data_IF_197113141660
#
_entry.id   IF_197113141660
#
_cell.length_a   1.000
_cell.length_b   1.000
_cell.length_c   1.000
_cell.angle_alpha   90.00
_cell.angle_beta   90.00
_cell.angle_gamma   90.00
#
_symmetry.space_group_name_H-M   'P 1'
#
loop_
_entity.id
_entity.type
_entity.pdbx_description
1 polymer ?
#
# COMPACT_ATOMS: atom_id res chain seq x y z
N UNK A 1 7.92 12.85 -14.34
CA UNK A 1 8.63 12.96 -12.71
C UNK A 1 9.55 11.39 -12.76
N UNK A 2 11.11 11.24 -12.21
CA UNK A 2 11.92 10.39 -12.24
C UNK A 2 11.63 9.03 -10.82
N UNK A 3 11.98 7.82 -10.87
CA UNK A 3 11.73 7.00 -10.02
C UNK A 3 13.12 7.27 -8.65
N UNK A 4 13.05 6.64 -7.76
CA UNK A 4 13.81 6.83 -6.46
C UNK A 4 15.28 6.36 -7.49
N UNK A 5 15.78 5.15 -7.86
CA UNK A 5 16.42 4.76 -8.54
C UNK A 5 16.96 5.96 -9.15
N UNK A 6 16.55 6.50 -10.34
CA UNK A 6 16.71 7.83 -11.13
C UNK A 6 17.15 8.67 -10.10
N UNK A 7 16.88 8.96 -9.21
CA UNK A 7 17.37 10.55 -8.47
C UNK A 7 18.56 9.90 -7.63
N UNK A 8 18.90 8.50 -6.97
CA UNK A 8 19.69 8.21 -6.67
C UNK A 8 20.93 8.19 -7.70
N UNK A 9 20.65 7.90 -8.80
CA UNK A 9 21.60 7.54 -9.92
C UNK A 9 22.39 9.44 -10.24
N UNK A 10 21.16 10.16 -9.98
CA UNK A 10 21.61 11.52 -10.08
C UNK A 10 22.42 12.25 -9.12
N UNK A 11 22.47 11.63 -7.57
CA UNK A 11 22.86 11.92 -6.40
C UNK A 11 24.92 11.53 -6.73
N UNK A 12 24.78 9.98 -7.52
CA UNK A 12 25.82 9.18 -7.60
C UNK A 12 26.48 9.95 -9.03
N UNK A 13 26.06 11.31 -9.94
CA UNK A 13 26.79 11.28 -11.08
C UNK A 13 26.74 12.99 -10.33
N UNK A 14 26.45 13.37 -9.28
CA UNK A 14 26.69 14.88 -8.91
C UNK A 14 25.31 15.39 -10.02
N UNK A 15 24.57 15.23 -10.68
CA UNK A 15 23.52 15.90 -11.34
C UNK A 15 22.40 16.52 -10.66
N UNK A 16 22.44 15.82 -9.33
CA UNK A 16 21.22 16.42 -8.44
C UNK A 16 22.14 15.97 -6.75
N UNK A 17 21.54 17.04 -5.56
CA UNK A 17 22.26 17.29 -4.36
C UNK A 17 21.12 16.69 -3.34
N UNK A 18 20.88 15.93 -2.61
CA UNK A 18 20.14 15.58 -1.70
C UNK A 18 19.44 16.83 -0.87
N UNK A 19 20.41 17.71 -0.48
CA UNK A 19 19.38 18.95 0.09
C UNK A 19 18.24 19.80 -0.57
N UNK A 20 19.07 19.99 -1.93
CA UNK A 20 18.14 21.07 -3.16
C UNK A 20 16.82 19.77 -3.15
N UNK A 21 16.85 18.06 -3.46
CA UNK A 21 15.89 17.32 -3.46
C UNK A 21 14.97 17.24 -2.42
N UNK A 22 15.43 17.82 -0.93
CA UNK A 22 14.44 17.41 0.25
C UNK A 22 13.79 19.06 -0.04
N UNK A 23 14.34 20.23 -0.50
CA UNK A 23 13.49 21.47 -0.09
C UNK A 23 12.69 21.51 -1.10
N UNK A 24 13.12 20.65 -2.28
CA UNK A 24 11.69 20.43 -3.17
C UNK A 24 10.40 19.90 -2.62
N UNK A 25 11.02 18.95 -2.40
CA UNK A 25 10.00 17.86 -1.37
C UNK A 25 9.11 18.81 -0.20
N UNK A 26 9.61 19.11 0.76
CA UNK A 26 9.10 20.09 1.59
C UNK A 26 8.61 21.06 0.94
N UNK A 27 8.90 21.78 0.53
CA UNK A 27 8.06 22.71 -0.38
C UNK A 27 6.84 22.47 -0.84
N UNK A 28 6.47 21.01 -1.97
CA UNK A 28 5.57 20.83 -3.04
C UNK A 28 4.99 20.28 -1.31
N UNK A 29 5.20 19.26 -0.44
CA UNK A 29 4.58 19.20 0.54
C UNK A 29 3.48 19.91 1.38
N UNK A 30 4.11 20.81 1.45
CA UNK A 30 3.90 22.36 2.20
C UNK A 30 2.84 22.90 1.59
N UNK A 31 2.21 22.87 0.44
CA UNK A 31 1.51 23.48 -0.63
C UNK A 31 0.30 22.36 -0.99
N UNK A 32 0.50 21.06 -0.88
CA UNK A 32 -0.02 19.94 -0.62
C UNK A 32 -1.36 19.77 0.36
N UNK A 33 -2.38 19.98 0.24
CA UNK A 33 -3.67 20.43 1.17
C UNK A 33 -3.96 18.64 1.68
N UNK A 34 -3.86 18.21 2.43
CA UNK A 34 -4.64 17.07 2.88
C UNK A 34 -3.49 15.58 2.78
N UNK A 35 -2.51 16.15 2.72
CA UNK A 35 -1.37 14.75 2.16
C UNK A 35 -0.33 14.60 3.02
N UNK A 36 -0.03 15.79 4.06
CA UNK A 36 1.06 15.51 5.55
C UNK A 36 -0.28 15.70 6.49
N UNK A 37 0.19 14.22 7.05
CA UNK A 37 -0.75 15.12 9.09
C UNK A 37 0.85 16.02 9.48
N UNK A 38 1.78 15.60 9.68
CA UNK A 38 3.02 16.37 10.08
C UNK A 38 4.29 16.46 9.04
N UNK A 39 5.29 17.61 9.25
CA UNK A 39 6.86 17.57 8.71
C UNK A 39 7.71 17.14 9.10
N UNK A 40 8.35 16.73 9.12
CA UNK A 40 9.53 16.62 10.14
C UNK A 40 10.93 17.66 9.21
N UNK A 41 10.96 18.60 9.20
CA UNK A 41 11.72 19.17 8.28
C UNK A 41 13.31 19.20 8.42
N UNK A 42 12.77 19.93 10.08
CA UNK A 42 14.36 20.12 11.01
C UNK A 42 14.93 18.42 10.85
N UNK A 43 14.46 17.79 11.18
CA UNK A 43 15.27 15.82 10.97
C UNK A 43 15.50 16.16 9.81
N UNK A 44 14.64 16.15 8.80
CA UNK A 44 14.80 15.79 7.01
C UNK A 44 16.27 16.84 6.91
N UNK A 45 16.29 17.88 7.39
CA UNK A 45 17.65 18.73 6.48
C UNK A 45 18.60 18.15 7.26
N UNK A 46 18.45 17.76 8.58
CA UNK A 46 20.10 17.48 8.95
C UNK A 46 20.28 15.87 8.22
N UNK A 47 19.49 14.91 8.06
CA UNK A 47 19.47 13.88 7.37
C UNK A 47 20.45 14.30 5.94
N UNK A 48 19.30 15.41 4.93
CA UNK A 48 20.23 15.26 3.55
C UNK A 48 21.28 16.40 3.40
N UNK A 49 21.74 17.42 4.60
CA UNK A 49 23.15 18.01 4.57
C UNK A 49 23.94 16.84 5.49
N UNK A 50 24.06 15.78 6.01
CA UNK A 50 25.16 14.72 6.38
C UNK A 50 24.76 13.84 5.14
N UNK A 51 23.71 13.14 4.14
CA UNK A 51 24.00 12.28 2.79
C UNK A 51 24.69 13.36 1.84
N UNK A 52 24.66 14.73 1.87
CA UNK A 52 25.39 15.16 0.21
C UNK A 52 26.60 15.27 1.13
N UNK A 53 26.95 15.59 2.52
CA UNK A 53 28.29 15.49 2.80
C UNK A 53 29.00 14.38 2.20
N UNK A 54 28.24 13.27 2.60
CA UNK A 54 29.00 11.24 2.53
C UNK A 54 29.19 11.43 1.23
N UNK A 55 28.30 11.92 -0.11
CA UNK A 55 28.38 11.66 -0.85
C UNK A 55 29.94 12.33 -1.91
N UNK A 56 29.84 13.88 -1.21
CA UNK A 56 30.88 14.69 -1.33
C UNK A 56 32.45 13.55 -1.21
N UNK A 57 31.80 12.87 -0.09
CA UNK A 57 33.02 12.08 0.22
C UNK A 57 33.67 10.73 -0.44
N UNK A 58 32.48 10.57 -1.30
CA UNK A 58 32.49 9.43 -1.84
C UNK A 58 32.30 7.98 -0.87
N UNK A 59 31.49 8.09 0.12
CA UNK A 59 31.25 7.34 1.31
C UNK A 59 29.86 7.28 1.22
N UNK A 60 29.06 7.16 0.48
CA UNK A 60 27.31 6.84 0.83
C UNK A 60 27.13 5.60 1.59
N UNK A 61 26.05 5.62 2.39
CA UNK A 61 25.47 4.41 3.44
C UNK A 61 24.94 3.75 2.37
N UNK A 62 24.02 3.97 1.24
CA UNK A 62 23.67 3.15 0.17
C UNK A 62 23.57 3.62 -1.20
N UNK A 63 22.95 3.00 -1.89
CA UNK A 63 22.72 3.83 -3.42
C UNK A 63 21.49 4.61 -3.27
N UNK A 64 20.74 4.53 -2.20
CA UNK A 64 19.65 5.57 -1.59
C UNK A 64 19.85 6.72 -0.39
N UNK A 65 21.24 6.86 -0.67
CA UNK A 65 21.20 7.92 0.95
C UNK A 65 20.74 9.33 0.07
N UNK A 66 20.05 9.83 1.05
CA UNK A 66 19.96 10.93 0.32
C UNK A 66 18.63 10.91 -0.05
N UNK A 67 17.94 10.21 -0.69
CA UNK A 67 16.61 9.45 -1.21
C UNK A 67 15.43 10.46 -0.23
N UNK A 68 14.45 10.86 -0.37
CA UNK A 68 13.28 11.24 0.17
C UNK A 68 12.30 10.16 0.21
N UNK A 69 11.60 10.08 1.47
CA UNK A 69 10.50 9.41 1.63
C UNK A 69 9.98 9.91 2.92
N UNK A 70 8.14 9.00 2.38
CA UNK A 70 7.40 9.42 3.63
C UNK A 70 6.91 8.74 4.16
N UNK A 71 6.17 8.39 5.71
CA UNK A 71 5.68 7.41 6.22
C UNK A 71 4.50 7.39 6.15
N UNK A 72 3.48 6.66 6.48
CA UNK A 72 1.93 6.40 6.75
C UNK A 72 1.94 7.34 8.25
N UNK A 73 0.98 7.85 8.73
CA UNK A 73 0.66 8.22 9.91
C UNK A 73 0.38 7.36 11.17
N UNK A 74 0.87 5.57 10.88
CA UNK A 74 1.27 4.77 11.58
C UNK A 74 2.82 4.56 11.99
N UNK A 75 3.08 4.94 11.60
CA UNK A 75 5.00 4.50 12.11
C UNK A 75 5.10 5.56 13.11
N UNK A 76 6.04 4.96 14.21
CA UNK A 76 6.55 5.77 15.29
C UNK A 76 7.65 6.09 14.62
N UNK A 77 8.09 7.48 14.57
CA UNK A 77 9.51 8.72 14.41
C UNK A 77 9.29 9.31 15.72
N UNK A 78 10.57 8.57 15.94
CA UNK A 78 11.16 9.81 17.74
C UNK A 78 10.90 11.49 17.36
N UNK A 79 10.14 11.90 18.21
CA UNK A 79 9.72 13.56 18.35
C UNK A 79 8.90 13.52 17.96
N UNK A 80 8.18 12.66 17.07
CA UNK A 80 6.91 13.37 16.21
C UNK A 80 5.91 12.00 17.07
N UNK A 81 4.58 12.95 16.84
CA UNK A 81 3.32 12.23 17.40
C UNK A 81 2.85 11.40 15.98
N UNK A 82 2.45 10.32 16.94
CA UNK A 82 1.74 8.78 15.82
C UNK A 82 0.00 9.30 15.96
N UNK A 83 -0.30 9.90 15.13
CA UNK A 83 -2.04 9.94 15.53
C UNK A 83 -2.91 8.69 14.72
N UNK A 84 -2.39 8.21 13.68
CA UNK A 84 -3.35 6.60 13.31
C UNK A 84 -4.38 7.64 12.39
N UNK A 85 -4.28 8.96 12.24
CA UNK A 85 -5.29 9.96 11.43
C UNK A 85 -6.57 9.75 12.21
N UNK A 86 -6.58 10.09 13.47
CA UNK A 86 -7.48 10.13 14.71
C UNK A 86 -7.41 11.39 15.16
N UNK A 87 -8.91 12.29 15.44
CA UNK A 87 -8.70 13.48 16.74
C UNK A 87 -8.02 13.15 17.59
N UNK A 88 -8.30 12.14 18.39
CA UNK A 88 -8.21 11.79 19.95
C UNK A 88 -6.56 11.92 19.97
N UNK A 89 -5.88 11.32 19.24
CA UNK A 89 -4.46 11.37 19.29
C UNK A 89 -3.52 12.47 19.02
N UNK A 90 -4.26 13.20 18.91
CA UNK A 90 -3.79 14.83 18.09
C UNK A 90 -2.85 15.27 19.43
N UNK A 91 -2.59 15.33 20.52
CA UNK A 91 -2.13 15.09 21.51
C UNK A 91 -1.39 14.38 22.66
N UNK A 92 -1.38 13.09 21.93
CA UNK A 92 -0.53 11.69 22.15
C UNK A 92 0.60 12.12 22.51
N UNK A 93 1.61 11.52 23.55
CA UNK A 93 2.99 11.93 23.77
C UNK A 93 3.70 11.41 22.02
N UNK A 94 4.35 12.34 21.76
CA UNK A 94 5.43 11.59 20.66
C UNK A 94 6.24 10.88 21.21
N UNK A 95 6.37 9.60 19.90
CA UNK A 95 7.45 8.80 19.70
C UNK A 95 8.45 8.95 20.79
N UNK A 96 9.11 7.76 21.62
CA UNK A 96 10.75 7.79 21.94
C UNK A 96 11.85 7.53 20.90
N UNK A 97 11.57 6.58 20.04
CA UNK A 97 12.17 5.93 19.29
C UNK A 97 11.42 5.58 18.20
N UNK A 98 12.20 5.34 16.78
CA UNK A 98 11.74 5.43 15.52
C UNK A 98 11.06 3.84 15.41
N UNK A 99 10.27 3.25 14.74
CA UNK A 99 9.96 2.14 14.47
C UNK A 99 10.73 1.58 13.48
N UNK A 100 11.03 0.23 14.04
CA UNK A 100 12.07 -1.03 13.27
C UNK A 100 12.59 -0.49 12.00
N UNK A 101 11.30 -0.25 10.86
CA UNK A 101 11.71 -0.27 9.92
C UNK A 101 12.01 0.98 9.29
N UNK A 102 11.60 2.44 9.86
CA UNK A 102 12.32 3.82 10.21
C UNK A 102 13.62 3.33 10.71
N UNK A 103 14.01 3.22 11.13
CA UNK A 103 15.48 3.14 11.92
C UNK A 103 16.29 2.27 10.65
N UNK A 104 15.97 0.96 10.11
CA UNK A 104 16.42 0.91 9.12
C UNK A 104 17.06 1.38 7.91
N UNK A 105 15.64 2.27 7.06
CA UNK A 105 15.67 3.01 6.06
C UNK A 105 16.77 4.46 6.25
N UNK A 106 16.70 5.47 7.66
CA UNK A 106 16.97 5.80 8.08
C UNK A 106 18.91 5.72 8.04
N UNK A 107 19.27 4.45 8.72
CA UNK A 107 20.66 4.01 8.76
C UNK A 107 20.75 3.47 7.00
N UNK A 108 20.60 3.37 6.25
CA UNK A 108 20.27 3.38 4.68
C UNK A 108 20.89 4.71 4.33
N UNK A 109 20.29 5.93 5.08
CA UNK A 109 20.73 7.08 4.62
C UNK A 109 19.56 7.69 4.05
N UNK A 110 18.31 7.18 3.79
CA UNK A 110 17.11 7.61 3.21
C UNK A 110 16.60 8.84 4.37
N UNK A 111 16.27 10.05 3.65
CA UNK A 111 15.86 11.11 4.43
C UNK A 111 14.06 11.47 4.46
N UNK A 112 13.72 11.47 5.44
CA UNK A 112 12.27 11.17 6.22
C UNK A 112 11.43 12.60 6.09
N UNK A 113 10.58 12.75 5.22
CA UNK A 113 10.42 13.85 5.30
C UNK A 113 8.95 14.51 5.61
N UNK A 114 8.43 13.32 6.33
CA UNK A 114 7.13 13.54 7.22
C UNK A 114 5.99 12.56 7.07
N UNK A 115 5.06 12.37 8.32
CA UNK A 115 3.81 11.91 8.15
C UNK A 115 2.62 11.77 7.43
N UNK A 116 2.21 11.11 6.13
CA UNK A 116 1.25 11.24 5.50
C UNK A 116 0.00 10.64 6.43
N UNK A 117 -0.96 11.45 5.58
CA UNK A 117 -2.55 11.17 5.74
C UNK A 117 -2.90 9.81 5.35
N UNK A 118 -3.69 9.00 6.27
CA UNK A 118 -4.62 7.63 6.19
C UNK A 118 -6.09 8.23 6.51
N UNK A 119 -7.03 6.84 6.34
CA UNK A 119 -8.17 6.54 6.87
C UNK A 119 -7.99 6.66 8.21
N UNK A 120 -8.83 7.31 9.20
CA UNK A 120 -8.42 6.87 10.31
C UNK A 120 -8.56 5.82 11.11
N UNK A 121 -7.53 5.76 12.21
CA UNK A 121 -7.05 3.74 12.37
C UNK A 121 -6.82 3.13 11.46
N UNK A 122 -6.52 3.58 9.98
CA UNK A 122 -6.15 2.45 9.07
C UNK A 122 -7.43 1.77 8.46
N UNK A 123 -8.78 1.87 8.74
CA UNK A 123 -9.95 0.65 8.79
C UNK A 123 -10.87 1.61 7.40
N UNK A 124 -10.83 2.20 6.33
CA UNK A 124 -11.43 2.20 5.39
C UNK A 124 -10.36 2.12 3.94
N UNK A 125 -10.92 1.47 2.81
CA UNK A 125 -10.13 1.68 1.71
C UNK A 125 -10.43 2.88 0.61
N UNK A 126 -11.21 3.63 1.03
CA UNK A 126 -11.07 4.66 0.24
C UNK A 126 -10.74 5.60 0.71
N UNK A 127 -9.80 6.22 1.47
CA UNK A 127 -8.85 7.26 1.51
C UNK A 127 -9.11 8.24 2.42
N UNK A 128 -10.62 8.62 2.59
CA UNK A 128 -11.67 9.88 3.38
C UNK A 128 -10.95 9.96 4.85
N UNK A 129 -11.12 11.05 5.32
CA UNK A 129 -10.48 11.13 7.12
C UNK A 129 -10.93 12.80 6.99
N UNK A 130 -12.10 12.97 8.02
CA UNK A 130 -12.92 14.15 8.35
C UNK A 130 -11.98 14.93 9.03
N UNK A 131 -10.71 14.26 9.84
CA UNK A 131 -10.19 14.91 11.20
C UNK A 131 -8.88 15.78 10.32
N UNK A 132 -8.33 15.36 9.21
CA UNK A 132 -7.32 15.80 8.52
C UNK A 132 -7.42 15.90 7.44
N UNK A 133 -8.34 15.82 6.52
CA UNK A 133 -8.89 16.24 5.23
C UNK A 133 -8.59 14.87 4.49
N UNK A 134 -9.44 14.91 3.19
CA UNK A 134 -8.97 14.03 2.38
C UNK A 134 -8.00 14.25 1.47
N UNK A 135 -6.90 13.80 1.28
CA UNK A 135 -5.84 13.95 0.21
C UNK A 135 -6.82 13.78 -1.25
N UNK A 136 -6.57 14.40 -1.99
CA UNK A 136 -6.92 14.57 -3.59
C UNK A 136 -6.36 13.65 -4.50
N UNK A 137 -6.37 12.26 -5.30
CA UNK A 137 -6.35 11.64 -6.24
C UNK A 137 -5.49 12.70 -7.22
N UNK A 138 -4.87 12.93 -7.81
CA UNK A 138 -4.49 13.86 -8.75
C UNK A 138 -4.57 13.44 -10.35
N UNK A 139 -5.54 12.50 -9.94
CA UNK A 139 -6.06 12.23 -11.87
C UNK A 139 -7.45 12.52 -11.43
N UNK A 140 -8.41 13.16 -12.13
CA UNK A 140 -9.41 13.61 -11.89
C UNK A 140 -9.56 14.63 -11.68
N UNK A 141 -9.11 15.82 -12.82
CA UNK A 141 -9.33 16.76 -12.95
C UNK A 141 -10.45 17.55 -13.33
N UNK A 142 -11.92 16.99 -13.65
CA UNK A 142 -12.90 17.41 -13.60
C UNK A 142 -13.86 17.63 -12.62
N UNK A 143 -13.93 16.80 -11.54
CA UNK A 143 -14.10 16.75 -10.03
C UNK A 143 -12.84 15.94 -9.07
N UNK A 144 -12.98 15.83 -8.16
CA UNK A 144 -12.24 15.38 -6.58
C UNK A 144 -12.69 14.22 -7.05
N UNK A 145 -12.07 13.49 -6.68
CA UNK A 145 -11.90 12.02 -6.64
C UNK A 145 -11.30 11.31 -5.64
N UNK A 146 -11.74 10.05 -4.94
CA UNK A 146 -10.68 9.40 -3.70
C UNK A 146 -9.22 9.02 -4.36
N UNK A 147 -8.61 8.92 -3.35
CA UNK A 147 -7.11 8.65 -3.13
C UNK A 147 -7.16 7.26 -3.36
N UNK A 148 -8.25 6.86 -2.07
CA UNK A 148 -7.74 5.08 -2.14
C UNK A 148 -7.18 5.31 -0.52
N UNK A 149 -7.36 4.08 0.31
CA UNK A 149 -7.21 3.78 1.11
C UNK A 149 -6.36 2.80 1.52
N UNK A 150 -6.29 2.32 2.99
CA UNK A 150 -5.96 3.53 3.95
C UNK A 150 -4.85 4.37 3.68
N UNK A 151 -3.73 4.00 3.14
CA UNK A 151 -2.54 4.87 2.80
C UNK A 151 -2.63 6.20 2.03
N UNK A 152 -3.41 6.37 1.83
CA UNK A 152 -3.80 7.72 1.15
C UNK A 152 -2.94 8.61 0.42
N UNK A 153 -2.26 9.04 1.83
CA UNK A 153 -1.64 10.18 1.85
C UNK A 153 -0.08 10.25 0.81
N UNK A 154 0.02 8.92 1.21
CA UNK A 154 1.15 8.15 0.83
C UNK A 154 1.19 7.78 -0.56
N UNK A 155 0.17 7.47 -1.18
CA UNK A 155 0.10 7.33 -2.65
C UNK A 155 -0.44 8.53 -3.15
N UNK A 156 -0.89 9.63 -2.73
CA UNK A 156 -1.15 10.92 -3.14
C UNK A 156 0.56 11.70 -3.26
N UNK A 157 1.37 11.91 -2.22
CA UNK A 157 2.64 12.05 -2.20
C UNK A 157 3.67 11.71 -2.75
N UNK A 158 3.40 10.14 -3.29
CA UNK A 158 4.23 9.40 -4.37
C UNK A 158 3.61 9.94 -5.93
N UNK A 159 2.54 10.14 -6.22
CA UNK A 159 1.70 10.32 -7.59
C UNK A 159 1.56 11.54 -8.14
N UNK A 160 1.83 12.52 -7.27
CA UNK A 160 2.01 14.07 -7.37
C UNK A 160 3.65 14.65 -7.25
N UNK A 161 4.32 13.44 -7.34
CA UNK A 161 5.81 13.59 -7.48
C UNK A 161 6.25 14.52 -6.12
N UNK A 162 5.37 14.54 -5.09
CA UNK A 162 6.50 15.50 -3.97
C UNK A 162 7.63 14.47 -3.52
N UNK A 163 7.07 13.05 -3.15
CA UNK A 163 8.18 12.18 -2.66
C UNK A 163 8.56 11.03 -3.81
N UNK A 164 10.00 10.25 -4.25
CA UNK A 164 9.64 9.10 -4.67
C UNK A 164 9.14 7.88 -4.28
N UNK A 165 8.74 7.67 -3.00
CA UNK A 165 8.84 6.55 -2.03
C UNK A 165 7.71 7.26 -1.10
N UNK A 166 6.77 6.24 -0.72
CA UNK A 166 6.45 6.07 1.07
C UNK A 166 5.78 4.75 1.13
N UNK A 167 5.89 5.08 2.90
CA UNK A 167 5.93 3.50 3.49
C UNK A 167 4.17 3.79 3.79
N UNK A 168 3.91 2.49 3.12
CA UNK A 168 2.50 1.91 4.32
C UNK A 168 2.35 0.99 4.59
N UNK A 169 1.06 0.62 5.02
CA UNK A 169 0.49 -0.82 6.03
C UNK A 169 -0.61 -1.27 5.41
N UNK A 170 -0.88 -2.27 4.77
CA UNK A 170 -1.77 -3.48 4.32
C UNK A 170 -2.46 -4.11 5.20
N UNK A 171 -3.58 -4.41 5.54
CA UNK A 171 -4.38 -5.21 6.38
C UNK A 171 -4.91 -5.64 5.38
N UNK A 172 -5.93 -4.86 4.30
CA UNK A 172 -6.89 -5.50 3.50
C UNK A 172 -6.97 -5.03 2.05
N UNK A 173 -5.62 -4.57 1.96
CA UNK A 173 -5.41 -3.65 0.44
C UNK A 173 -5.23 -2.25 1.05
N UNK A 174 -4.67 -1.77 1.81
CA UNK A 174 -4.44 -0.99 2.13
C UNK A 174 -3.25 -0.29 1.59
N UNK A 175 -2.03 -0.99 1.10
CA UNK A 175 -1.04 -0.03 -0.24
C UNK A 175 -1.63 -0.44 -1.72
N UNK A 176 -2.01 -1.67 -2.08
CA UNK A 176 -2.64 -1.84 -3.08
C UNK A 176 -3.32 -1.10 -3.62
N UNK A 177 -4.68 -0.84 -3.04
CA UNK A 177 -5.62 -0.35 -3.07
C UNK A 177 -5.29 1.33 -3.80
N UNK A 178 -4.59 2.13 -2.94
CA UNK A 178 -4.01 3.49 -3.20
C UNK A 178 -3.19 3.35 -4.68
N UNK A 179 -2.61 2.30 -4.58
CA UNK A 179 -1.39 2.15 -5.43
C UNK A 179 -2.37 1.67 -6.95
N UNK A 180 -3.52 1.54 -6.46
CA UNK A 180 -3.82 0.89 -8.16
C UNK A 180 -4.77 2.51 -8.61
N UNK A 181 -5.64 2.76 -7.58
CA UNK A 181 -6.25 4.40 -8.08
C UNK A 181 -5.32 5.71 -8.40
N UNK A 182 -4.07 5.64 -8.07
CA UNK A 182 -3.37 6.66 -8.02
C UNK A 182 -2.17 5.85 -9.69
N UNK A 183 -2.15 5.12 -10.11
CA UNK A 183 -1.14 4.72 -10.90
C UNK A 183 0.16 4.37 -10.27
N UNK A 184 0.36 3.81 -9.64
CA UNK A 184 1.74 3.76 -9.16
C UNK A 184 1.67 1.75 -8.80
N UNK A 185 3.32 1.63 -8.27
CA UNK A 185 2.93 -0.05 -7.94
C UNK A 185 3.09 0.50 -6.31
N UNK A 186 2.23 -0.40 -6.05
CA UNK A 186 2.39 -1.10 -4.01
C UNK A 186 2.71 -1.97 -3.72
N UNK A 187 3.34 -2.65 -3.56
CA UNK A 187 4.01 -4.04 -2.58
C UNK A 187 3.48 -4.17 -1.03
N UNK A 188 2.50 -5.12 -1.07
CA UNK A 188 2.14 -5.59 0.32
C UNK A 188 3.22 -6.51 0.75
N UNK A 189 3.44 -6.81 1.70
CA UNK A 189 4.63 -8.36 2.07
C UNK A 189 3.85 -9.29 2.62
N UNK A 190 4.87 -10.13 2.73
CA UNK A 190 4.00 -11.45 3.95
C UNK A 190 4.20 -10.64 4.95
N UNK A 191 3.12 -11.20 5.90
CA UNK A 191 2.79 -10.38 7.48
C UNK A 191 4.01 -10.51 8.25
N UNK A 192 4.84 -11.51 7.84
CA UNK A 192 5.84 -11.69 9.05
C UNK A 192 7.21 -11.28 8.33
N UNK A 193 7.65 -10.55 7.07
CA UNK A 193 8.49 -10.26 6.08
C UNK A 193 9.30 -8.93 6.70
N UNK A 194 8.65 -8.21 7.42
CA UNK A 194 9.52 -7.01 8.40
C UNK A 194 8.94 -6.78 9.94
N UNK A 195 9.73 -6.00 10.13
CA UNK A 195 9.53 -6.03 11.87
C UNK A 195 8.29 -4.94 11.80
N UNK A 196 7.35 -5.16 12.62
CA UNK A 196 6.45 -3.81 13.02
C UNK A 196 6.36 -3.20 14.20
N UNK A 197 7.46 -3.39 15.05
CA UNK A 197 7.83 -2.64 16.11
C UNK A 197 7.84 -1.29 15.80
N UNK A 198 7.08 -0.69 16.76
CA UNK A 198 6.64 0.80 16.20
C UNK A 198 5.64 0.97 15.13
N UNK A 199 4.96 0.04 14.61
CA UNK A 199 4.15 0.62 13.79
C UNK A 199 2.31 0.80 14.70
N UNK A 200 1.53 1.28 14.56
CA UNK A 200 0.28 1.15 15.52
C UNK A 200 -0.65 0.55 14.45
N UNK A 201 -1.32 -0.73 15.08
CA UNK A 201 -1.41 -2.07 14.36
C UNK A 201 -3.19 -1.71 13.99
N UNK A 202 -3.76 -1.89 12.98
CA UNK A 202 -4.68 -2.65 13.04
C UNK A 202 -5.64 -3.80 13.36
N UNK A 203 -4.89 -5.23 12.79
CA UNK A 203 -4.95 -6.43 13.14
C UNK A 203 -3.55 -7.01 12.71
N UNK A 204 -3.50 -7.48 14.05
CA UNK A 204 -2.05 -8.41 14.73
C UNK A 204 -1.76 -9.74 12.93
N UNK A 205 -2.93 -10.27 12.77
CA UNK A 205 -2.61 -11.08 12.09
C UNK A 205 -2.70 -11.16 10.57
N UNK A 206 -2.64 -10.01 9.77
CA UNK A 206 -3.08 -9.01 8.70
C UNK A 206 -2.62 -8.05 8.37
N UNK A 207 -1.83 -7.67 8.85
CA UNK A 207 -0.77 -6.55 9.26
C UNK A 207 0.22 -6.60 8.42
N UNK A 208 0.31 -5.63 7.28
CA UNK A 208 1.69 -6.11 6.17
C UNK A 208 2.39 -4.62 6.51
N UNK A 209 3.60 -4.40 5.70
CA UNK A 209 4.28 -3.50 5.32
C UNK A 209 4.98 -3.51 3.81
N UNK A 210 4.64 -2.62 3.46
CA UNK A 210 5.24 -1.93 2.72
C UNK A 210 5.64 -0.54 1.62
N UNK A 211 6.03 -0.63 0.78
CA UNK A 211 6.15 0.69 -0.37
C UNK A 211 5.02 1.16 -1.52
N UNK A 212 4.94 2.23 -1.18
CA UNK A 212 4.14 2.83 -2.62
C UNK A 212 5.51 3.24 -3.56
N UNK A 213 5.55 2.91 -4.86
CA UNK A 213 6.83 3.50 -5.81
C UNK A 213 6.29 3.95 -6.97
N UNK A 214 6.55 4.75 -8.12
CA UNK A 214 6.66 4.64 -9.34
C UNK A 214 7.02 3.23 -10.23
N UNK A 215 8.12 2.63 -9.57
CA UNK A 215 8.40 1.18 -10.42
C UNK A 215 8.62 0.08 -9.77
N UNK A 216 9.08 -0.92 -10.28
CA UNK A 216 8.94 -2.23 -9.32
C UNK A 216 10.60 -1.94 -8.79
N UNK A 217 11.43 -1.52 -9.20
CA UNK A 217 13.03 -1.85 -9.11
C UNK A 217 12.82 -0.76 -7.75
N UNK A 218 12.50 -0.01 -7.69
CA UNK A 218 12.33 0.75 -6.20
C UNK A 218 11.52 0.10 -5.21
N UNK A 219 10.81 -1.09 -5.42
CA UNK A 219 9.87 -1.50 -4.29
C UNK A 219 11.31 -2.77 -3.92
N UNK A 220 11.69 -3.12 -4.95
CA UNK A 220 12.95 -4.21 -4.64
C UNK A 220 14.13 -3.64 -3.65
N UNK A 221 13.94 -2.51 -4.51
CA UNK A 221 15.35 -1.55 -3.45
C UNK A 221 14.80 -1.42 -1.93
N UNK A 222 14.09 -0.74 -1.90
CA UNK A 222 13.25 -0.49 -0.04
C UNK A 222 13.60 -2.49 0.47
N UNK A 223 12.57 -3.52 -0.13
CA UNK A 223 13.08 -4.59 0.26
C UNK A 223 14.28 -4.86 0.34
N UNK A 224 15.35 -5.06 -0.11
CA UNK A 224 16.43 -4.81 0.42
C UNK A 224 17.19 -4.26 1.41
N UNK A 225 17.08 -2.75 1.02
CA UNK A 225 17.58 -2.40 2.12
C UNK A 225 16.99 -2.27 3.85
N UNK A 226 15.46 -2.91 4.03
CA UNK A 226 15.05 -3.42 4.70
C UNK A 226 15.48 -4.89 5.40
N UNK A 227 15.88 -5.61 4.21
CA UNK A 227 17.19 -6.83 4.88
C UNK A 227 17.94 -6.54 4.96
N UNK A 228 19.20 -5.57 4.97
CA UNK A 228 20.15 -5.01 5.01
C UNK A 228 21.19 -5.84 3.97
N UNK A 229 20.60 -5.45 2.56
CA UNK A 229 21.13 -6.57 1.32
C UNK A 229 21.54 -5.43 0.00
N UNK A 230 22.28 -5.83 -0.54
CA UNK A 230 23.06 -4.60 -1.74
C UNK A 230 22.90 -5.69 -2.67
N UNK A 231 21.79 -5.78 -3.52
CA UNK A 231 21.62 -6.53 -4.88
C UNK A 231 20.74 -5.42 -5.95
N UNK A 232 21.88 -5.87 -7.08
CA UNK A 232 21.19 -4.98 -8.58
C UNK A 232 19.96 -6.16 -8.95
N UNK A 233 18.93 -5.65 -9.02
CA UNK A 233 17.29 -6.28 -9.80
C UNK A 233 17.45 -5.82 -11.42
N UNK A 234 17.74 -7.06 -12.02
CA UNK A 234 17.12 -6.73 -13.49
C UNK A 234 15.76 -7.35 -14.11
N UNK A 235 15.20 -6.71 -14.78
CA UNK A 235 14.36 -7.44 -15.24
C UNK A 235 14.93 -8.78 -16.34
N UNK A 236 14.21 -9.85 -15.66
CA UNK A 236 14.12 -10.94 -16.92
C UNK A 236 13.06 -10.93 -18.03
N UNK A 237 13.37 -12.01 -18.80
CA UNK A 237 12.27 -12.50 -19.53
C UNK A 237 11.10 -12.95 -18.90
N UNK A 238 10.08 -12.91 -19.23
CA UNK A 238 8.93 -13.48 -18.52
C UNK A 238 8.20 -14.90 -19.81
N UNK A 239 9.28 -15.21 -20.31
CA UNK A 239 9.48 -16.46 -21.58
C UNK A 239 8.99 -17.57 -20.47
N UNK A 240 8.36 -18.22 -20.28
CA UNK A 240 7.86 -19.50 -19.66
C UNK A 240 7.38 -19.02 -18.02
N UNK A 241 7.29 -18.06 -17.49
CA UNK A 241 6.63 -17.66 -16.31
C UNK A 241 4.48 -17.74 -16.50
N UNK A 242 4.75 -18.81 -15.28
CA UNK A 242 3.27 -19.63 -15.59
C UNK A 242 2.69 -18.45 -14.40
N UNK A 243 1.20 -17.65 -14.80
CA UNK A 243 0.17 -16.79 -14.54
C UNK A 243 -0.83 -17.27 -14.35
N UNK A 244 -1.66 -17.53 -14.05
CA UNK A 244 -3.24 -17.83 -13.10
C UNK A 244 -3.95 -16.86 -13.51
N UNK A 245 -4.53 -16.30 -14.43
CA UNK A 245 -5.71 -15.18 -14.47
C UNK A 245 -6.82 -16.00 -13.68
N UNK A 246 -7.19 -14.91 -12.49
CA UNK A 246 -8.40 -15.40 -11.48
C UNK A 246 -9.43 -15.07 -12.51
N UNK A 247 -10.56 -15.98 -13.58
CA UNK A 247 -11.45 -15.43 -14.04
C UNK A 247 -13.21 -15.33 -13.84
N UNK A 248 -13.36 -15.66 -12.76
CA UNK A 248 -14.61 -15.53 -12.09
C UNK A 248 -15.11 -14.23 -11.04
N UNK A 249 -13.82 -13.29 -11.09
CA UNK A 249 -14.13 -12.17 -10.68
C UNK A 249 -14.55 -11.08 -11.46
N UNK A 250 -13.94 -11.44 -13.30
CA UNK A 250 -14.37 -10.60 -14.05
C UNK A 250 -15.51 -9.85 -14.83
N UNK A 251 -16.59 -10.53 -14.16
CA UNK A 251 -17.76 -10.22 -14.78
C UNK A 251 -18.22 -8.68 -13.64
N UNK A 252 -17.61 -8.97 -12.83
CA UNK A 252 -18.38 -8.07 -12.03
C UNK A 252 -17.19 -6.78 -11.45
N UNK A 253 -16.64 -6.79 -12.44
CA UNK A 253 -15.58 -5.59 -12.42
C UNK A 253 -15.58 -4.36 -13.48
N UNK A 254 -15.93 -2.80 -13.39
CA UNK A 254 -15.65 -1.96 -14.45
C UNK A 254 -15.17 -2.66 -16.01
N UNK A 255 -15.91 -2.04 -16.70
CA UNK A 255 -15.55 -2.70 -18.69
C UNK A 255 -13.72 -2.14 -18.22
N UNK A 256 -13.39 -1.34 -18.40
CA UNK A 256 -12.33 -0.26 -18.32
C UNK A 256 -10.83 -0.96 -17.71
N UNK A 257 -11.35 -1.57 -16.33
CA UNK A 257 -10.54 -2.87 -15.46
C UNK A 257 -10.41 -3.77 -16.19
N UNK A 258 -11.38 -4.19 -16.45
CA UNK A 258 -11.49 -5.92 -17.20
C UNK A 258 -10.70 -6.00 -18.43
N UNK A 259 -10.83 -4.57 -19.27
CA UNK A 259 -10.36 -4.29 -20.39
C UNK A 259 -8.76 -4.26 -20.58
N UNK A 260 -8.45 -3.31 -19.89
CA UNK A 260 -6.95 -3.20 -19.29
C UNK A 260 -6.01 -4.42 -18.81
N UNK A 261 -6.94 -4.85 -18.18
CA UNK A 261 -6.49 -6.31 -17.42
C UNK A 261 -6.08 -7.44 -18.50
N UNK A 262 -7.22 -7.51 -19.36
CA UNK A 262 -6.89 -8.67 -20.61
C UNK A 262 -5.86 -7.85 -21.61
N UNK A 263 -5.72 -7.05 -22.21
CA UNK A 263 -4.83 -6.28 -22.75
C UNK A 263 -3.53 -6.32 -22.09
N UNK A 264 -3.14 -6.43 -20.68
CA UNK A 264 -2.10 -6.91 -19.97
C UNK A 264 -2.11 -7.98 -20.43
N UNK A 265 -2.69 -9.42 -20.19
CA UNK A 265 -2.95 -10.50 -20.00
C UNK A 265 -1.90 -10.63 -21.72
N UNK A 266 -2.56 -10.18 -22.45
CA UNK A 266 -2.24 -10.38 -23.78
C UNK A 266 -0.57 -10.41 -24.31
N UNK A 267 -0.62 -8.69 -24.04
CA UNK A 267 1.00 -8.66 -23.97
C UNK A 267 1.95 -9.53 -23.26
N UNK A 268 1.67 -10.37 -22.26
CA UNK A 268 2.27 -10.92 -21.52
C UNK A 268 2.44 -12.03 -22.09
N UNK A 269 1.33 -13.33 -22.78
CA UNK A 269 1.03 -14.12 -23.80
C UNK A 269 2.31 -13.86 -24.62
N UNK A 270 2.15 -12.93 -25.43
CA UNK A 270 2.93 -12.08 -27.04
C UNK A 270 4.54 -12.39 -26.18
N UNK A 271 4.33 -11.80 -25.04
CA UNK A 271 6.43 -11.54 -24.36
C UNK A 271 6.68 -13.15 -23.56
N UNK A 272 5.85 -14.22 -24.18
CA UNK A 272 6.33 -15.95 -24.14
C UNK A 272 5.55 -15.81 -22.46
N UNK A 273 4.95 -15.25 -21.58
CA UNK A 273 4.27 -16.01 -20.44
C UNK A 273 3.38 -17.20 -20.94
N UNK A 274 3.02 -18.12 -19.65
CA UNK A 274 1.95 -19.32 -19.84
C UNK A 274 1.33 -18.37 -19.11
N UNK A 275 0.04 -17.43 -19.29
CA UNK A 275 -1.50 -17.55 -18.98
C UNK A 275 -2.58 -18.62 -18.93
N UNK A 276 -2.67 -19.31 -17.85
CA UNK A 276 -3.69 -19.78 -17.33
C UNK A 276 -4.62 -19.54 -17.26
N UNK A 277 -6.11 -19.26 -17.60
CA UNK A 277 -7.45 -18.62 -17.80
C UNK A 277 -8.37 -19.72 -16.80
N UNK A 278 -8.59 -19.66 -15.43
CA UNK A 278 -9.37 -20.22 -14.77
C UNK A 278 -10.11 -19.36 -13.83
N UNK A 279 -11.09 -20.11 -13.34
CA UNK A 279 -11.09 -19.85 -11.62
C UNK A 279 -10.50 -20.57 -11.05
N UNK A 280 -9.76 -19.49 -9.72
CA UNK A 280 -9.24 -20.12 -9.04
C UNK A 280 -9.86 -20.73 -7.34
N UNK A 281 -10.12 -22.00 -7.36
CA UNK A 281 -11.31 -22.48 -6.51
C UNK A 281 -10.99 -22.21 -4.70
N UNK A 282 -9.65 -22.02 -4.80
CA UNK A 282 -8.87 -21.71 -2.95
C UNK A 282 -9.55 -19.64 -3.05
N UNK A 283 -9.22 -18.76 -4.52
CA UNK A 283 -9.87 -17.51 -4.45
C UNK A 283 -11.44 -17.77 -4.47
N UNK A 284 -11.72 -18.01 -4.62
CA UNK A 284 -13.07 -18.51 -4.69
C UNK A 284 -14.03 -18.61 -3.40
N UNK A 285 -13.64 -19.45 -2.74
CA UNK A 285 -13.71 -20.10 -1.33
C UNK A 285 -13.37 -18.87 -0.39
N UNK A 286 -12.45 -18.11 -0.60
CA UNK A 286 -11.62 -17.28 0.36
C UNK A 286 -12.95 -15.98 0.16
N UNK A 287 -13.54 -15.65 -1.05
CA UNK A 287 -14.45 -14.81 -1.12
C UNK A 287 -16.06 -15.24 -0.17
N UNK A 288 -15.99 -16.33 -0.46
CA UNK A 288 -17.06 -17.18 -0.19
C UNK A 288 -16.85 -16.85 1.76
N UNK A 289 -16.04 -17.80 2.21
CA UNK A 289 -15.83 -17.23 3.40
C UNK A 289 -15.92 -16.38 4.48
N UNK A 290 -15.22 -15.03 3.33
CA UNK A 290 -15.66 -13.78 3.96
C UNK A 290 -16.74 -13.04 4.16
N UNK A 291 -17.70 -13.37 3.02
CA UNK A 291 -19.12 -13.16 2.43
C UNK A 291 -20.32 -13.59 3.40
N UNK A 292 -19.58 -14.87 3.97
CA UNK A 292 -20.58 -15.85 5.09
C UNK A 292 -20.34 -15.98 6.33
N UNK A 293 -18.85 -15.45 6.75
CA UNK A 293 -18.39 -15.67 8.09
C UNK A 293 -17.59 -14.07 8.90
N UNK A 294 -17.48 -13.50 7.56
CA UNK A 294 -17.06 -11.32 7.98
C UNK A 294 -15.60 -11.82 7.85
N UNK A 295 -15.15 -10.81 7.86
CA UNK A 295 -13.65 -10.45 8.13
C UNK A 295 -13.23 -10.55 9.16
N UNK A 296 -12.06 -11.43 9.11
CA UNK A 296 -10.99 -11.57 10.20
C UNK A 296 -10.76 -10.66 11.09
N UNK A 297 -9.69 -9.27 10.24
CA UNK A 297 -9.48 -8.21 10.64
C UNK A 297 -10.42 -7.55 11.18
N UNK A 298 -12.01 -7.74 11.06
CA UNK A 298 -13.27 -6.91 12.34
C UNK A 298 -12.70 -6.94 13.79
N UNK A 299 -12.90 -8.79 13.96
CA UNK A 299 -12.63 -9.09 15.21
C UNK A 299 -11.15 -8.98 15.81
N UNK A 300 -9.85 -8.46 14.92
CA UNK A 300 -9.00 -7.74 15.47
C UNK A 300 -8.49 -6.72 15.69
N UNK A 301 -9.42 -5.68 14.66
CA UNK A 301 -9.53 -4.51 15.18
C UNK A 301 -10.48 -3.93 16.51
N UNK A 302 -11.96 -4.93 16.41
CA UNK A 302 -12.15 -4.56 17.49
C UNK A 302 -11.94 -4.95 19.07
N UNK A 303 -10.90 -6.23 18.91
CA UNK A 303 -10.26 -6.50 20.40
C UNK A 303 -9.30 -5.68 20.63
N UNK A 304 -8.49 -4.85 19.48
CA UNK A 304 -7.45 -3.86 19.48
C UNK A 304 -7.85 -2.55 20.28
N UNK A 305 -9.11 -2.43 19.74
CA UNK A 305 -9.59 -0.91 20.01
C UNK A 305 -11.22 -0.95 20.87
N UNK A 306 -11.18 -1.67 21.60
CA UNK A 306 -11.86 -2.33 22.51
C UNK A 306 -11.99 -1.11 23.62
N UNK A 307 -11.08 -0.69 24.20
CA UNK A 307 -10.96 -0.14 25.47
C UNK A 307 -11.08 1.36 24.68
N UNK A 308 -10.86 2.26 23.61
CA UNK A 308 -11.13 3.17 23.09
C UNK A 308 -12.78 3.31 22.90
N UNK A 309 -13.08 1.97 22.32
CA UNK A 309 -14.65 2.29 22.11
C UNK A 309 -15.20 2.07 23.53
N UNK A 310 -15.15 1.92 24.14
CA UNK A 310 -15.52 2.03 25.80
C UNK A 310 -15.06 3.31 26.90
N UNK A 311 -14.37 4.14 26.30
CA UNK A 311 -13.98 5.43 26.69
C UNK A 311 -14.79 6.66 25.81
N UNK A 312 -14.61 7.69 26.60
CA UNK A 312 -15.48 9.28 26.00
C UNK A 312 -14.31 9.41 24.84
N UNK A 313 -13.55 9.28 24.61
CA UNK A 313 -12.56 9.04 22.90
C UNK A 313 -13.23 8.85 22.15
N UNK A 314 -14.19 7.75 21.89
CA UNK A 314 -14.87 6.74 21.11
C UNK A 314 -15.81 7.99 20.36
N UNK A 315 -16.40 9.29 20.88
CA UNK A 315 -17.01 10.38 20.33
C UNK A 315 -16.43 11.25 19.68
N UNK A 316 -15.47 10.97 19.49
CA UNK A 316 -14.07 11.39 18.69
C UNK A 316 -13.74 10.72 17.22
N UNK A 317 -14.35 9.44 17.30
CA UNK A 317 -14.12 9.25 16.07
C UNK A 317 -14.99 9.54 14.74
N UNK A 318 -14.17 9.07 13.91
CA UNK A 318 -15.11 9.03 12.74
C UNK A 318 -16.34 8.02 12.68
N UNK A 319 -17.41 8.73 12.71
CA UNK A 319 -19.02 7.99 13.08
C UNK A 319 -19.08 6.48 12.21
N UNK A 320 -18.84 6.72 10.77
CA UNK A 320 -18.19 5.60 9.90
C UNK A 320 -17.27 4.38 10.66
N UNK A 321 -16.19 4.66 11.19
CA UNK A 321 -15.11 4.31 11.71
C UNK A 321 -15.69 3.55 12.91
N UNK A 322 -16.16 4.19 13.99
CA UNK A 322 -16.43 3.92 14.90
C UNK A 322 -18.00 2.64 14.83
N UNK A 323 -18.81 2.69 14.07
CA UNK A 323 -19.61 1.93 13.64
C UNK A 323 -19.35 0.50 13.67
N UNK A 324 -18.45 0.47 12.00
CA UNK A 324 -17.30 -0.81 11.47
C UNK A 324 -16.93 -1.34 12.70
N UNK A 325 -16.66 -0.64 13.98
CA UNK A 325 -15.41 -1.40 15.10
C UNK A 325 -16.63 -1.66 16.03
N UNK A 326 -17.53 -1.27 16.22
CA UNK A 326 -18.69 -1.36 17.14
C UNK A 326 -19.41 -2.72 16.42
N UNK A 327 -19.62 -2.78 15.27
CA UNK A 327 -19.98 -4.29 14.55
C UNK A 327 -19.67 -5.38 15.00
N UNK A 328 -18.52 -5.49 15.03
CA UNK A 328 -17.51 -7.00 15.77
C UNK A 328 -18.07 -6.88 16.95
N UNK A 329 -18.28 -6.53 17.82
CA UNK A 329 -18.51 -6.47 19.15
C UNK A 329 -19.48 -7.52 19.67
N UNK A 330 -20.35 -8.22 19.16
CA UNK A 330 -22.30 -8.89 18.87
C UNK A 330 -21.20 -10.39 18.25
N UNK A 331 -20.06 -10.39 17.48
CA UNK A 331 -19.81 -11.75 16.83
C UNK A 331 -19.29 -12.32 18.01
N UNK A 332 -19.56 -13.69 17.96
CA UNK A 332 -19.22 -14.93 18.42
C UNK A 332 -17.99 -15.27 18.70
N UNK A 333 -16.98 -15.65 19.50
CA UNK A 333 -15.73 -16.32 19.56
C UNK A 333 -16.02 -17.71 18.52
N UNK A 334 -17.09 -18.57 18.50
CA UNK A 334 -16.82 -19.56 17.44
C UNK A 334 -16.69 -19.23 16.29
N UNK A 335 -16.89 -17.95 15.45
CA UNK A 335 -17.11 -17.59 13.66
C UNK A 335 -15.51 -17.48 14.02
N UNK A 336 -14.96 -16.96 14.60
CA UNK A 336 -13.27 -16.23 14.88
C UNK A 336 -12.74 -17.97 14.80
N UNK A 337 -12.85 -18.56 15.44
CA UNK A 337 -12.25 -20.18 15.31
C UNK A 337 -12.46 -20.50 14.19
N UNK A 338 -13.50 -20.82 13.62
CA UNK A 338 -13.77 -20.98 12.28
C UNK A 338 -13.24 -20.91 10.97
N UNK A 339 -13.29 -19.42 11.27
CA UNK A 339 -12.50 -18.09 10.28
C UNK A 339 -10.75 -18.73 10.27
N UNK A 340 -10.62 -19.18 11.23
CA UNK A 340 -8.74 -19.28 11.62
C UNK A 340 -8.50 -20.52 11.08
N UNK A 341 -9.48 -21.50 11.33
CA UNK A 341 -9.44 -23.22 10.96
C UNK A 341 -9.31 -23.26 9.69
N UNK A 342 -10.38 -22.47 8.74
CA UNK A 342 -10.64 -22.32 7.05
C UNK A 342 -9.75 -21.67 6.76
N UNK A 343 -9.35 -21.00 7.13
CA UNK A 343 -7.92 -19.34 6.45
C UNK A 343 -6.61 -20.64 6.78
N UNK A 344 -5.97 -21.58 6.97
CA UNK A 344 -4.77 -22.18 7.87
C UNK A 344 -5.08 -23.30 6.71
N UNK A 345 -6.57 -24.02 6.20
CA UNK A 345 -6.46 -25.08 5.17
C UNK A 345 -6.44 -24.66 3.56
N UNK A 346 -6.76 -22.98 3.31
CA UNK A 346 -6.74 -22.54 2.02
C UNK A 346 -5.66 -22.31 2.32
N UNK A 347 -4.80 -21.62 3.18
CA UNK A 347 -3.19 -21.49 2.44
C UNK A 347 -2.81 -22.19 1.94
N UNK A 348 -2.79 -23.85 2.59
CA UNK A 348 -2.27 -25.06 1.72
C UNK A 348 -3.04 -24.97 1.02
N UNK A 349 -4.25 -25.13 0.82
CA UNK A 349 -4.78 -25.25 -1.03
C UNK A 349 -4.43 -24.45 -1.98
N UNK A 350 -3.93 -23.05 -1.23
CA UNK A 350 -3.80 -22.53 -2.38
C UNK A 350 -2.15 -22.91 -3.25
N UNK A 351 -1.22 -23.28 -2.08
CA UNK A 351 0.27 -23.42 -2.33
C UNK A 351 -0.24 -24.65 -3.47
N UNK A 352 -0.93 -25.30 -3.08
CA UNK A 352 -0.81 -26.90 -3.93
C UNK A 352 -1.35 -26.49 -5.61
N UNK A 353 -2.57 -25.64 -5.40
CA UNK A 353 -3.56 -25.15 -6.56
C UNK A 353 -2.39 -24.33 -7.50
N UNK A 354 -1.70 -23.67 -7.06
CA UNK A 354 -0.79 -22.65 -7.68
C UNK A 354 0.23 -23.17 -7.99
N UNK A 355 0.70 -24.30 -7.54
CA UNK A 355 2.25 -25.26 -8.30
C UNK A 355 3.21 -24.23 -8.77
N UNK A 356 3.66 -22.92 -7.46
CA UNK A 356 4.09 -22.29 -8.33
C UNK A 356 4.22 -21.21 -9.12
N UNK A 357 2.69 -21.31 -10.06
CA UNK A 357 2.14 -20.13 -10.96
C UNK A 357 2.27 -18.57 -9.84
N UNK A 358 1.82 -17.76 -10.26
CA UNK A 358 1.39 -16.54 -9.88
C UNK A 358 0.13 -16.01 -10.54
N UNK A 359 -0.51 -15.41 -9.21
CA UNK A 359 -2.03 -15.50 -9.33
C UNK A 359 -2.41 -13.82 -9.77
N UNK A 360 -3.11 -13.78 -10.91
CA UNK A 360 -3.16 -12.58 -11.78
C UNK A 360 -4.25 -12.13 -11.34
N UNK A 361 -5.04 -10.96 -10.91
CA UNK A 361 -6.42 -10.50 -10.65
C UNK A 361 -6.47 -8.75 -10.97
N UNK A 362 -7.81 -8.40 -11.20
CA UNK A 362 -7.99 -7.11 -10.81
C UNK A 362 -7.40 -6.42 -9.22
N UNK A 363 -6.40 -5.46 -9.39
CA UNK A 363 -6.31 -5.00 -7.90
C UNK A 363 -7.82 -4.31 -7.34
N UNK A 364 -8.24 -3.47 -8.27
CA UNK A 364 -9.72 -3.08 -7.34
C UNK A 364 -10.87 -3.27 -8.53
N UNK A 365 -12.18 -2.87 -8.15
CA UNK A 365 -12.92 -3.77 -9.32
C UNK A 365 -13.52 -2.18 -10.23
N UNK A 366 -13.00 -1.71 -9.82
CA UNK A 366 -13.63 -0.23 -10.23
C UNK A 366 -12.43 1.03 -10.38
N UNK A 367 -12.23 2.32 -11.03
CA UNK A 367 -11.76 3.22 -11.43
C UNK A 367 -12.31 4.17 -9.87
N UNK A 368 -10.72 5.31 -10.02
CA UNK A 368 -11.85 6.21 -8.77
C UNK A 368 -12.74 7.20 -8.34
N UNK A 369 -13.85 6.75 -7.95
CA UNK A 369 -14.86 7.37 -7.33
C UNK A 369 -15.03 8.28 -7.24
N UNK A 370 -15.76 9.75 -7.58
CA UNK A 370 -16.22 10.74 -7.20
C UNK A 370 -16.37 11.05 -5.51
N UNK A 371 -15.40 12.12 -4.83
CA UNK A 371 -14.82 12.06 -3.63
C UNK A 371 -16.44 12.57 -3.03
N UNK A 372 -17.11 13.52 -3.55
CA UNK A 372 -18.52 14.29 -2.56
C UNK A 372 -19.42 13.47 -2.56
N UNK A 373 -19.82 12.65 -3.18
CA UNK A 373 -21.19 11.76 -2.85
C UNK A 373 -20.62 10.68 -1.75
N UNK A 374 -19.33 10.02 -1.67
CA UNK A 374 -19.22 9.55 -0.74
C UNK A 374 -18.38 10.50 0.76
N UNK A 375 -18.50 11.52 0.90
CA UNK A 375 -18.87 12.37 1.97
C UNK A 375 -19.92 12.54 2.42
N UNK A 376 -21.21 12.47 1.68
CA UNK A 376 -22.31 12.91 2.06
C UNK A 376 -23.51 12.05 2.07
N UNK A 377 -22.70 10.40 1.57
CA UNK A 377 -24.09 9.66 2.25
C UNK A 377 -23.23 8.27 2.43
N UNK A 378 -23.45 8.18 4.10
CA UNK A 378 -23.02 6.73 4.72
C UNK A 378 -23.17 5.75 4.16
N UNK A 379 -24.46 5.14 3.44
CA UNK A 379 -24.78 3.78 2.96
C UNK A 379 -23.84 3.73 1.51
N UNK A 380 -23.77 5.00 0.58
CA UNK A 380 -22.60 5.01 -0.33
C UNK A 380 -21.21 4.59 0.27
N UNK A 381 -21.03 5.26 1.21
CA UNK A 381 -19.49 5.00 1.81
C UNK A 381 -19.42 3.74 1.88
N UNK A 382 -20.27 3.16 2.51
CA UNK A 382 -20.18 1.71 3.02
C UNK A 382 -20.20 0.78 2.06
N UNK A 383 -21.40 1.09 0.90
CA UNK A 383 -21.46 -0.23 0.07
C UNK A 383 -19.57 -0.20 -0.88
N UNK A 384 -19.36 1.16 -1.42
CA UNK A 384 -18.12 1.14 -2.26
C UNK A 384 -17.44 1.16 -1.46
N UNK A 385 -16.96 1.42 -0.24
CA UNK A 385 -16.03 0.82 0.70
C UNK A 385 -15.65 -0.73 0.63
N UNK A 386 -16.55 -1.63 0.46
CA UNK A 386 -16.38 -2.89 0.33
C UNK A 386 -16.81 -3.61 -1.30
N UNK A 387 -16.99 -2.67 -1.92
CA UNK A 387 -16.45 -2.83 -3.38
C UNK A 387 -15.27 -2.91 -3.54
N UNK A 388 -14.33 -1.61 -3.01
CA UNK A 388 -13.28 -1.59 -3.42
C UNK A 388 -12.31 -2.37 -2.51
N UNK A 389 -12.57 -3.02 -1.28
CA UNK A 389 -11.78 -3.98 -0.66
C UNK A 389 -11.76 -5.49 -1.09
N UNK A 390 -12.72 -5.53 -1.52
CA UNK A 390 -13.55 -6.82 -2.33
C UNK A 390 -12.12 -8.01 -2.69
N UNK A 391 -11.56 -7.38 -3.99
CA UNK A 391 -10.48 -7.80 -4.59
C UNK A 391 -9.19 -8.30 -3.68
N UNK A 392 -9.08 -7.55 -2.90
CA UNK A 392 -7.46 -7.24 -2.18
C UNK A 392 -7.78 -7.63 -0.69
N UNK A 393 -8.95 -8.21 -0.19
CA UNK A 393 -8.94 -8.79 1.12
C UNK A 393 -9.07 -10.45 0.97
N UNK A 394 -9.08 -11.23 0.28
CA UNK A 394 -8.82 -12.80 -0.44
C UNK A 394 -7.33 -13.06 -0.23
N UNK A 395 -6.39 -12.12 -1.22
CA UNK A 395 -5.27 -12.12 -0.62
C UNK A 395 -4.44 -11.82 0.92
N UNK A 396 -5.10 -10.82 1.56
CA UNK A 396 -4.94 -10.31 2.84
C UNK A 396 -4.99 -11.35 3.94
N UNK A 397 -6.74 -11.81 3.90
CA UNK A 397 -6.88 -13.26 4.69
C UNK A 397 -5.51 -14.77 4.25
N UNK A 398 -5.44 -14.73 3.01
CA UNK A 398 -4.28 -16.17 2.80
C UNK A 398 -3.26 -15.26 2.58
N UNK A 399 -2.84 -14.27 3.55
CA UNK A 399 -1.17 -13.64 3.89
C UNK A 399 -0.68 -13.61 2.60
N UNK A 400 -1.13 -13.37 1.83
CA UNK A 400 -0.43 -13.60 -0.16
C UNK A 400 0.47 -12.34 0.03
N UNK A 401 1.77 -12.34 -0.46
CA UNK A 401 2.85 -11.10 -0.85
C UNK A 401 1.46 -10.75 -2.36
N UNK A 402 1.74 -9.77 -2.10
CA UNK A 402 0.78 -8.77 -3.48
C UNK A 402 1.78 -7.27 -4.05
N UNK A 403 1.84 -7.49 -4.95
CA UNK A 403 2.49 -6.74 -6.17
C UNK A 403 1.53 -5.56 -7.07
N UNK A 404 0.76 -4.54 -7.08
CA UNK A 404 -0.45 -3.99 -7.71
C UNK A 404 0.89 -3.19 -8.76
N UNK A 405 0.30 -3.32 -9.99
CA UNK A 405 1.28 -2.66 -10.96
C UNK A 405 0.09 -2.01 -12.08
N UNK A 406 0.11 -0.87 -12.52
CA UNK A 406 -0.63 0.15 -13.64
C UNK A 406 -0.97 -0.72 -14.57
N UNK A 407 -2.35 -1.11 -14.84
CA UNK A 407 -2.95 -1.82 -16.18
C UNK A 407 -3.05 -0.81 -17.34
N UNK A 408 -3.32 0.37 -17.11
CA UNK A 408 -3.71 1.33 -18.26
C UNK A 408 -4.52 2.50 -17.57
N UNK A 409 -5.16 2.91 -18.35
CA UNK A 409 -6.49 3.98 -18.24
C UNK A 409 -7.51 3.78 -18.22
N UNK A 410 -8.93 4.72 -17.95
CA UNK A 410 -10.22 4.60 -18.86
C UNK A 410 -9.97 5.86 -19.66
N UNK A 411 -11.21 6.12 -20.09
CA UNK A 411 -11.62 7.22 -21.12
C UNK A 411 -11.37 8.07 -20.45
N UNK A 412 -11.48 8.49 -19.49
CA UNK A 412 -11.21 10.11 -18.61
C UNK A 412 -10.08 9.95 -17.65
N UNK A 413 -8.86 9.28 -18.36
CA UNK A 413 -7.62 9.23 -18.05
C UNK A 413 -7.16 8.39 -16.33
N UNK A 414 -8.74 8.01 -15.75
CA UNK A 414 -8.23 7.52 -14.36
C UNK A 414 -7.47 5.81 -14.54
N UNK A 415 -6.46 5.49 -13.73
CA UNK A 415 -5.86 4.79 -14.02
C UNK A 415 -6.63 3.25 -13.42
N UNK A 416 -6.11 2.14 -13.88
CA UNK A 416 -6.56 1.31 -13.51
C UNK A 416 -5.15 0.34 -12.87
N UNK A 417 -5.64 -0.92 -12.08
CA UNK A 417 -4.45 -2.00 -11.03
C UNK A 417 -4.39 -2.77 -11.94
N UNK A 418 -3.71 -3.73 -11.94
CA UNK A 418 -3.66 -5.43 -12.04
C UNK A 418 -2.84 -5.94 -10.66
N UNK A 419 -3.45 -7.47 -10.08
CA UNK A 419 -2.32 -7.36 -9.05
C UNK A 419 -1.85 -9.01 -8.97
N UNK A 420 -0.44 -9.14 -8.91
CA UNK A 420 0.04 -10.16 -8.98
C UNK A 420 0.58 -10.98 -7.38
N UNK A 421 0.14 -11.82 -7.05
CA UNK A 421 -0.13 -12.63 -5.86
C UNK A 421 1.02 -14.08 -5.89
N UNK A 422 1.13 -14.19 -4.87
CA UNK A 422 2.25 -15.31 -4.27
C UNK A 422 1.81 -16.14 -3.05
N UNK A 423 1.93 -17.31 -2.67
CA UNK A 423 1.87 -17.91 -1.66
C UNK A 423 2.39 -17.21 -0.49
N UNK A 424 2.43 -17.03 0.66
CA UNK A 424 3.07 -16.64 1.87
C UNK A 424 4.66 -16.77 1.62
N UNK A 425 5.29 -15.99 1.91
CA UNK A 425 7.05 -16.42 1.79
C UNK A 425 7.42 -16.11 0.75
N UNK A 426 6.64 -15.97 -0.75
CA UNK A 426 7.41 -16.24 -1.86
C UNK A 426 7.57 -14.42 -2.28
N UNK A 427 8.10 -14.04 -1.84
CA UNK A 427 8.31 -12.19 -1.57
C UNK A 427 9.44 -11.92 -2.90
N UNK A 428 10.00 -12.20 -2.68
CA UNK A 428 11.88 -12.43 -3.37
C UNK A 428 11.34 -12.69 -4.92
N UNK A 429 10.37 -13.55 -4.80
CA UNK A 429 10.07 -14.50 -6.34
C UNK A 429 9.25 -13.44 -6.95
N UNK A 430 7.75 -13.30 -6.09
CA UNK A 430 6.67 -12.51 -6.48
C UNK A 430 7.58 -11.10 -7.28
N UNK A 431 8.65 -10.16 -6.63
CA UNK A 431 8.66 -9.05 -6.63
C UNK A 431 9.80 -8.84 -7.84
N UNK A 432 10.50 -9.92 -8.22
CA UNK A 432 11.69 -10.34 -9.20
C UNK A 432 10.45 -10.81 -10.70
N UNK A 433 9.68 -11.25 -10.68
CA UNK A 433 8.45 -11.60 -11.58
C UNK A 433 7.86 -10.43 -11.67
N UNK A 434 7.40 -9.21 -10.80
CA UNK A 434 6.37 -8.26 -11.27
C UNK A 434 7.83 -7.35 -12.08
N UNK A 435 8.97 -7.24 -11.64
CA UNK A 435 9.74 -6.38 -12.42
C UNK A 435 9.75 -6.75 -13.94
N UNK A 436 9.57 -8.07 -14.25
CA UNK A 436 9.54 -8.48 -15.35
C UNK A 436 8.13 -8.80 -16.38
N UNK A 437 7.42 -8.58 -15.43
CA UNK A 437 5.79 -7.86 -15.99
C UNK A 437 5.92 -6.58 -15.86
N UNK A 438 6.71 -5.41 -15.13
CA UNK A 438 6.29 -4.57 -15.41
C UNK A 438 7.75 -3.85 -16.52
N UNK A 439 8.09 -4.44 -16.80
CA UNK A 439 9.03 -4.06 -18.27
C UNK A 439 8.67 -4.66 -19.45
N UNK A 440 7.21 -5.63 -19.53
CA UNK A 440 6.56 -6.03 -20.54
C UNK A 440 5.54 -5.10 -20.81
N UNK A 441 5.19 -4.16 -19.90
CA UNK A 441 3.87 -3.45 -19.78
C UNK A 441 3.95 -2.10 -20.47
N UNK A 442 5.69 -1.65 -20.00
CA UNK A 442 5.70 -0.42 -20.35
C UNK A 442 6.46 -0.74 -21.83
N UNK A 443 6.69 -1.12 -22.27
CA UNK A 443 7.08 -1.19 -23.67
C UNK A 443 5.74 -1.14 -24.76
#
# INVERSE_FOLDING_TARGET
MSDATSMAEDFASGRSDPVQALEQALDSASRSASVFISLTAERARREAEAAAARWRAGQPLSAFDGVPLAWKDLFDMAGSITTAGAAYRRHAPAASLDASCVGLLCRAGMVSVGKTNLSELAYSGLGLNPHFGTPRNPYGTDQPRIPGGSSSGSAVAVAAGIVPIAMGTDTAGSIRIPAALNGLVGYRSSSRRYSRDGVFPLAHTLDSLGPLTRSVRDALAIDDLLHDRRQRHVARSVKGQRLVLEHGVLAEVDPAVRNNLLRAVEQLKAAGARVETRESPTFQATLALIKRHGWLGAFEAFALHQPLLDSADAEQLDPRVRRRLEAARSLPASQLIHVLDVRQRLQQQLIDELDGAILLTPTVAHVAPVLAPLEADDELFVSTNLATLRLTMPGSLLDMPGVSLPSGRDAQGLPTGLLLSAPTGEDARLLRAALSVESVLNN
#
